data_IF_853936707276
#
_entry.id   IF_853936707276
#
_cell.length_a   1.000
_cell.length_b   1.000
_cell.length_c   1.000
_cell.angle_alpha   90.00
_cell.angle_beta   90.00
_cell.angle_gamma   90.00
#
_symmetry.space_group_name_H-M   'P 1'
#
loop_
_entity.id
_entity.type
_entity.pdbx_description
1 polymer ?
#
# COMPACT_ATOMS: atom_id res chain seq x y z
N UNK A 1 7.16 -21.22 8.88
CA UNK A 1 6.36 -21.18 8.13
C UNK A 1 6.86 -21.13 6.51
N UNK A 2 5.99 -21.01 5.75
CA UNK A 2 6.81 -21.70 4.11
C UNK A 2 7.08 -20.24 3.34
N UNK A 3 8.43 -19.54 3.56
CA UNK A 3 8.62 -18.41 2.41
C UNK A 3 8.84 -18.38 1.23
N UNK A 4 8.08 -20.00 0.76
CA UNK A 4 8.31 -20.56 -1.01
C UNK A 4 7.29 -19.84 -1.40
N UNK A 5 6.08 -19.43 -1.42
CA UNK A 5 5.01 -18.72 -1.83
C UNK A 5 5.10 -17.58 -1.58
N UNK A 6 5.67 -16.71 -0.96
CA UNK A 6 5.51 -14.79 -1.21
C UNK A 6 5.92 -14.33 -1.94
N UNK A 7 5.33 -13.43 -2.27
CA UNK A 7 5.87 -12.69 -4.32
C UNK A 7 6.58 -11.79 -3.82
N UNK A 8 7.77 -11.86 -4.62
CA UNK A 8 9.51 -11.25 -4.79
C UNK A 8 8.81 -9.76 -4.52
N UNK A 9 7.79 -9.02 -5.05
CA UNK A 9 7.32 -7.85 -4.59
C UNK A 9 6.99 -7.19 -3.26
N UNK A 10 6.94 -8.06 -2.76
CA UNK A 10 6.39 -8.01 -0.94
C UNK A 10 7.89 -8.66 -0.13
N UNK A 11 8.45 -9.26 -0.43
CA UNK A 11 10.18 -9.69 0.11
C UNK A 11 10.74 -7.98 -0.18
N UNK A 12 10.91 -7.78 -1.57
CA UNK A 12 11.62 -6.65 -1.91
C UNK A 12 10.86 -5.07 -0.75
N UNK A 13 10.27 -4.64 -0.64
CA UNK A 13 9.15 -4.29 -0.16
C UNK A 13 8.22 -3.87 1.05
N UNK A 14 9.62 -5.08 2.00
CA UNK A 14 8.99 -5.08 3.72
C UNK A 14 8.78 -3.91 4.42
N UNK A 15 9.25 -2.76 4.21
CA UNK A 15 9.11 -1.88 5.31
C UNK A 15 7.95 -0.87 4.10
N UNK A 16 6.42 -0.95 5.31
CA UNK A 16 5.28 -0.38 4.77
C UNK A 16 5.07 0.75 5.37
N UNK A 17 6.24 1.63 5.32
CA UNK A 17 5.44 2.88 6.22
C UNK A 17 4.17 4.22 6.03
N UNK A 18 4.16 4.07 4.61
CA UNK A 18 3.42 5.21 3.89
C UNK A 18 2.11 4.58 3.46
N UNK A 19 0.91 5.19 3.37
CA UNK A 19 -0.05 4.94 2.39
C UNK A 19 0.09 4.54 1.15
N UNK A 20 1.03 5.49 0.29
CA UNK A 20 0.82 4.92 -0.73
C UNK A 20 1.46 3.94 -1.45
N UNK A 21 2.46 3.34 -0.61
CA UNK A 21 3.13 1.73 -0.68
C UNK A 21 2.58 0.67 -0.23
N UNK A 22 1.48 1.19 1.05
CA UNK A 22 0.84 -0.16 1.62
C UNK A 22 -0.57 -0.15 0.09
N UNK A 23 -1.04 1.14 -0.71
CA UNK A 23 -1.93 1.05 -1.64
C UNK A 23 -1.67 -0.05 -2.63
N UNK A 24 -0.01 -0.01 -3.48
CA UNK A 24 0.45 -0.56 -4.36
C UNK A 24 0.45 -2.08 -3.69
N UNK A 25 0.97 -2.23 -2.85
CA UNK A 25 1.51 -3.66 -2.38
C UNK A 25 0.03 -4.43 -2.46
N UNK A 26 -1.20 -3.71 -1.56
CA UNK A 26 -2.49 -4.25 -1.67
C UNK A 26 -3.09 -4.57 -2.75
N UNK A 27 -3.27 -3.21 -3.55
CA UNK A 27 -3.32 -3.55 -4.90
C UNK A 27 -2.60 -4.71 -5.95
N UNK A 28 -1.50 -4.76 -5.98
CA UNK A 28 -0.70 -5.99 -6.49
C UNK A 28 -1.36 -6.89 -5.93
N UNK A 29 -1.69 -7.37 -4.99
CA UNK A 29 -2.25 -8.76 -4.28
C UNK A 29 -3.86 -8.99 -4.77
N UNK A 30 -4.13 -7.99 -4.90
CA UNK A 30 -5.98 -7.92 -5.64
C UNK A 30 -5.75 -8.36 -6.84
N UNK A 31 -4.67 -7.76 -7.71
CA UNK A 31 -4.46 -8.21 -9.06
C UNK A 31 -4.05 -9.38 -9.01
N UNK A 32 -3.16 -10.10 -8.23
CA UNK A 32 -2.98 -11.23 -8.37
C UNK A 32 -3.83 -12.35 -8.04
N UNK A 33 -4.59 -12.08 -7.52
CA UNK A 33 -6.05 -12.75 -7.39
C UNK A 33 -6.52 -13.45 -6.01
N UNK A 34 -5.85 -12.31 -4.89
CA UNK A 34 -5.68 -12.60 -3.44
C UNK A 34 -7.01 -11.97 -3.14
N UNK A 35 -8.24 -12.70 -2.18
CA UNK A 35 -9.04 -11.23 -1.65
C UNK A 35 -8.31 -10.48 -0.24
N UNK A 36 -9.33 -9.66 -0.11
CA UNK A 36 -9.11 -8.54 0.76
C UNK A 36 -8.57 -9.48 2.06
N UNK A 37 -8.56 -10.57 3.12
CA UNK A 37 -8.27 -10.72 4.00
C UNK A 37 -6.96 -11.31 3.67
N UNK A 38 -6.84 -12.06 2.75
CA UNK A 38 -5.83 -12.67 2.26
C UNK A 38 -4.28 -11.95 1.66
N UNK A 39 -5.06 -10.53 1.45
CA UNK A 39 -3.86 -9.52 1.16
C UNK A 39 -3.31 -9.08 2.13
N UNK A 40 -4.35 -8.88 3.13
CA UNK A 40 -4.38 -7.77 4.56
C UNK A 40 -3.13 -8.45 5.36
N UNK A 41 -3.35 -10.58 5.20
CA UNK A 41 -2.63 -11.10 6.67
C UNK A 41 -1.14 -11.21 5.77
N UNK A 42 -1.22 -11.23 4.44
CA UNK A 42 0.32 -11.43 3.73
C UNK A 42 1.03 -10.07 3.81
N UNK A 43 0.58 -8.45 3.98
CA UNK A 43 1.21 -7.36 4.39
C UNK A 43 1.59 -7.37 5.95
N UNK A 44 0.48 -7.61 6.98
CA UNK A 44 0.38 -7.96 8.16
C UNK A 44 1.61 -8.90 8.97
N UNK A 45 1.94 -10.35 8.33
CA UNK A 45 2.61 -11.40 8.70
C UNK A 45 3.32 -10.82 8.58
N UNK A 46 3.88 -10.48 7.10
CA UNK A 46 5.52 -10.27 6.49
C UNK A 46 6.05 -8.71 5.90
N UNK A 47 5.61 -7.80 6.24
CA UNK A 47 5.79 -6.35 6.75
C UNK A 47 5.97 -5.46 7.68
N UNK A 48 7.14 -4.62 8.38
CA UNK A 48 6.79 -3.95 9.05
C UNK A 48 6.15 -2.62 8.58
N UNK A 49 5.40 -2.32 9.72
CA UNK A 49 4.12 -1.67 9.42
C UNK A 49 4.13 -0.12 10.31
N UNK A 50 4.04 0.85 9.82
CA UNK A 50 4.04 1.77 10.44
C UNK A 50 2.46 2.30 11.50
N UNK A 51 2.51 3.25 12.18
CA UNK A 51 1.21 2.90 13.11
C UNK A 51 -0.14 3.68 12.35
N UNK A 52 0.62 4.78 11.41
CA UNK A 52 -0.30 5.39 10.47
C UNK A 52 -0.91 4.06 9.76
N UNK A 53 -0.15 3.69 8.84
CA UNK A 53 -0.85 2.38 8.12
C UNK A 53 -1.80 1.39 9.04
N UNK A 54 -1.15 1.22 10.34
CA UNK A 54 -2.25 0.23 10.82
C UNK A 54 -3.39 0.94 11.30
N UNK A 55 -3.52 2.06 11.60
CA UNK A 55 -4.67 2.96 11.94
C UNK A 55 -5.41 3.24 10.60
N UNK A 56 -5.40 3.58 9.64
CA UNK A 56 -5.94 4.34 8.82
C UNK A 56 -6.04 3.05 7.39
N UNK A 57 -5.60 2.14 7.76
CA UNK A 57 -5.89 1.12 6.62
C UNK A 57 -6.34 -0.19 7.03
N UNK A 58 -5.52 -0.27 8.34
CA UNK A 58 -6.27 -1.50 8.70
C UNK A 58 -7.31 -1.73 9.97
N UNK A 59 -7.11 -0.74 10.83
CA UNK A 59 -8.08 -0.34 12.03
C UNK A 59 -9.40 0.29 11.49
N UNK A 60 -9.18 1.14 10.69
CA UNK A 60 -10.27 1.94 10.12
C UNK A 60 -10.99 1.05 8.64
N UNK A 61 -10.52 0.03 8.37
CA UNK A 61 -11.06 -1.41 7.39
C UNK A 61 -10.75 -0.64 5.75
N UNK A 62 -10.18 0.12 5.96
CA UNK A 62 -10.10 1.34 4.15
C UNK A 62 -9.49 0.17 3.26
N UNK A 63 -8.98 -0.83 3.37
CA UNK A 63 -8.18 -1.87 2.83
C UNK A 63 -9.36 -2.74 2.39
N UNK A 64 -10.62 -2.88 2.47
CA UNK A 64 -11.52 -3.48 2.53
C UNK A 64 -12.48 -2.85 1.04
N UNK A 65 -12.32 -1.15 1.19
CA UNK A 65 -12.89 -0.49 0.14
C UNK A 65 -11.79 -0.19 -1.23
N UNK A 66 -11.00 -0.80 -1.02
CA UNK A 66 -9.91 -1.12 -2.13
C UNK A 66 -10.39 -2.18 -3.53
N UNK A 67 -10.12 -1.75 -4.38
CA UNK A 67 -9.67 -2.41 -5.25
C UNK A 67 -8.78 -2.61 -6.59
N UNK A 68 -7.99 -3.83 -6.80
CA UNK A 68 -7.18 -3.71 -7.95
C UNK A 68 -7.18 -2.72 -9.61
N UNK A 69 -8.79 -2.48 -10.04
CA UNK A 69 -8.87 -1.66 -10.85
C UNK A 69 -8.74 -0.13 -10.07
N UNK A 70 -8.87 -0.08 -8.67
CA UNK A 70 -8.99 1.52 -8.47
C UNK A 70 -7.15 1.72 -8.74
N UNK A 71 -7.84 3.32 -9.69
CA UNK A 71 -6.44 4.43 -9.72
C UNK A 71 -6.26 5.11 -8.31
N UNK A 72 -4.82 5.89 -8.08
CA UNK A 72 -4.76 6.48 -6.52
C UNK A 72 -5.73 7.23 -6.56
N UNK A 73 -6.36 6.94 -5.54
CA UNK A 73 -6.95 7.44 -4.43
C UNK A 73 -6.98 9.52 -4.81
N UNK A 74 -8.18 9.89 -5.39
CA UNK A 74 -7.92 11.28 -5.52
C UNK A 74 -7.18 11.94 -4.72
N UNK A 75 -7.43 12.23 -3.44
CA UNK A 75 -6.78 13.34 -2.35
C UNK A 75 -5.50 13.01 -2.57
N UNK A 76 -4.59 11.94 -2.41
CA UNK A 76 -3.86 11.16 -2.69
C UNK A 76 -3.13 11.21 -3.97
N UNK A 77 -3.63 11.37 -5.18
CA UNK A 77 -3.71 12.10 -6.26
C UNK A 77 -3.38 13.70 -6.37
N UNK A 78 -4.01 14.38 -5.49
CA UNK A 78 -3.70 15.68 -5.04
C UNK A 78 -2.42 16.26 -4.85
N UNK A 79 -2.65 15.47 -3.65
CA UNK A 79 -1.47 15.46 -2.40
C UNK A 79 -0.07 15.39 -3.75
N UNK A 80 0.02 14.13 -3.73
CA UNK A 80 1.37 13.83 -4.74
C UNK A 80 1.42 15.19 -6.13
N UNK A 81 0.17 15.47 -6.42
CA UNK A 81 0.69 16.80 -7.38
C UNK A 81 1.33 17.89 -7.04
N UNK A 82 0.48 18.41 -6.15
CA UNK A 82 0.96 19.08 -5.01
C UNK A 82 2.71 19.33 -4.63
N UNK A 83 3.02 17.97 -3.85
CA UNK A 83 4.34 17.93 -3.16
C UNK A 83 5.51 17.96 -4.81
N UNK A 84 4.76 17.20 -5.66
CA UNK A 84 5.59 17.12 -7.26
C UNK A 84 5.47 18.46 -7.83
N UNK A 85 4.83 19.73 -7.84
CA UNK A 85 5.10 20.95 -8.09
C UNK A 85 6.03 22.06 -7.03
N UNK A 86 5.78 21.78 -6.32
CA UNK A 86 6.85 22.26 -5.04
C UNK A 86 8.43 22.01 -5.67
N UNK A 87 8.27 20.20 -5.76
CA UNK A 87 9.63 20.20 -5.95
C UNK A 87 10.26 20.50 -7.30
N UNK A 88 9.58 20.65 -8.02
CA UNK A 88 9.56 21.18 -9.66
C UNK A 88 9.93 22.36 -9.60
N UNK A 89 9.25 23.40 -8.98
CA UNK A 89 9.37 24.87 -9.24
C UNK A 89 9.90 25.79 -8.16
N UNK A 90 10.33 24.39 -7.12
CA UNK A 90 11.80 25.29 -6.25
C UNK A 90 12.66 24.52 -6.06
N UNK A 91 13.34 24.52 -7.08
CA UNK A 91 14.85 23.41 -6.50
C UNK A 91 15.52 24.59 -6.15
N UNK A 92 16.11 24.06 -5.06
CA UNK A 92 17.13 24.52 -3.76
C UNK A 92 17.97 24.80 -4.39
#
# INVERSE_FOLDING_TARGET
MDDEYLPDYIKENYNVFDRFKFDYLFKRLLADGYDHEEAKDIIMYNCALSALVLQERMHNEYYLEMSASDTIAPDLLQMYREEFSKAVYNPN
#
